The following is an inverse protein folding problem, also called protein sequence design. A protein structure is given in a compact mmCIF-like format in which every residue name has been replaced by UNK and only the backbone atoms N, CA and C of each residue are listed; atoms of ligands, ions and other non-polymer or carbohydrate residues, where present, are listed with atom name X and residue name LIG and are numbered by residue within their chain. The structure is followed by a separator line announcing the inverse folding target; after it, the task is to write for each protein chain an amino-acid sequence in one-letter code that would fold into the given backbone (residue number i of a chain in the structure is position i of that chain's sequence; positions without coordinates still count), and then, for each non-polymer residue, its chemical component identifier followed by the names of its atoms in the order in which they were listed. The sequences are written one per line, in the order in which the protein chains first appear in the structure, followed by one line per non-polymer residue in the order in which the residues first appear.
data_IF_930274259111
#
_entry.id   IF_930274259111
#
_cell.length_a   1.000
_cell.length_b   1.000
_cell.length_c   1.000
_cell.angle_alpha   90.00
_cell.angle_beta   90.00
_cell.angle_gamma   90.00
#
_symmetry.space_group_name_H-M   'P 1'
#
loop_
_entity.id
_entity.type
_entity.pdbx_description
1 polymer ?
#
# COMPACT_ATOMS: atom_id res chain seq x y z
N UNK A 1 29.67 11.12 -5.62
CA UNK A 1 28.43 10.57 -5.94
C UNK A 1 28.01 10.14 -7.39
N UNK A 2 28.54 10.81 -8.39
CA UNK A 2 27.58 10.48 -9.85
C UNK A 2 27.59 9.13 -10.51
N UNK A 3 28.71 8.68 -9.59
CA UNK A 3 29.14 6.77 -9.89
C UNK A 3 27.73 6.35 -9.59
N UNK A 4 27.49 6.54 -8.56
CA UNK A 4 26.36 5.80 -7.57
C UNK A 4 25.20 5.88 -8.54
N UNK A 5 25.31 7.04 -8.42
CA UNK A 5 23.84 7.70 -9.71
C UNK A 5 23.66 7.02 -10.59
N UNK A 6 24.80 6.92 -11.52
CA UNK A 6 24.70 6.40 -12.43
C UNK A 6 24.46 4.82 -12.64
N UNK A 7 25.20 3.71 -11.48
CA UNK A 7 24.81 3.35 -11.38
C UNK A 7 22.96 2.49 -10.66
N UNK A 8 22.75 2.99 -9.72
CA UNK A 8 21.03 2.93 -9.52
C UNK A 8 20.31 3.16 -10.63
N UNK A 9 20.59 4.76 -11.70
CA UNK A 9 19.76 4.72 -13.73
C UNK A 9 20.21 3.56 -13.40
N UNK A 10 21.45 2.84 -14.19
CA UNK A 10 22.24 1.65 -14.93
C UNK A 10 21.29 0.34 -14.44
N UNK A 11 20.57 0.35 -13.64
CA UNK A 11 20.05 -0.68 -12.51
C UNK A 11 18.67 -0.66 -13.31
N UNK A 12 18.08 0.67 -12.75
CA UNK A 12 16.59 1.28 -12.84
C UNK A 12 15.93 0.98 -13.58
N UNK A 13 16.43 1.63 -15.01
CA UNK A 13 16.37 1.78 -16.39
C UNK A 13 16.81 0.39 -17.39
N UNK A 14 17.31 -0.47 -16.54
CA UNK A 14 17.85 -1.67 -17.38
C UNK A 14 18.94 -1.21 -18.34
N UNK A 15 19.61 -0.28 -18.61
CA UNK A 15 20.67 0.19 -19.25
C UNK A 15 22.01 -0.09 -18.98
N UNK A 16 22.76 0.33 -19.25
CA UNK A 16 24.38 -0.20 -19.72
C UNK A 16 25.04 1.20 -19.17
N UNK A 17 26.16 0.98 -17.79
CA UNK A 17 26.13 2.55 -16.94
C UNK A 17 27.08 3.28 -17.76
N UNK A 18 27.56 2.45 -19.09
CA UNK A 18 28.65 3.03 -19.91
C UNK A 18 28.06 4.34 -20.94
N UNK A 19 26.39 3.76 -20.84
CA UNK A 19 25.70 4.69 -21.62
C UNK A 19 24.79 6.17 -21.36
N UNK A 20 25.63 6.06 -19.95
CA UNK A 20 24.85 6.95 -19.20
C UNK A 20 25.90 8.16 -19.02
N UNK A 21 26.29 9.63 -19.46
CA UNK A 21 26.92 10.63 -19.42
C UNK A 21 26.28 11.36 -18.42
N UNK A 22 27.73 12.25 -18.02
CA UNK A 22 27.31 12.69 -16.80
C UNK A 22 26.53 14.51 -16.88
N UNK A 23 26.03 14.34 -18.03
CA UNK A 23 25.49 15.65 -18.63
C UNK A 23 23.94 15.12 -18.98
N UNK A 24 23.37 13.79 -18.45
CA UNK A 24 22.48 13.45 -19.08
C UNK A 24 21.27 13.68 -18.36
N UNK A 25 20.29 13.54 -18.76
CA UNK A 25 19.14 13.76 -18.73
C UNK A 25 18.22 12.69 -17.99
N UNK A 26 17.85 12.49 -17.05
CA UNK A 26 17.33 11.02 -16.37
C UNK A 26 16.16 10.87 -17.00
N UNK A 27 15.30 11.43 -18.11
CA UNK A 27 13.78 11.60 -18.67
C UNK A 27 14.17 11.21 -19.86
N UNK A 28 15.32 12.01 -20.58
CA UNK A 28 15.55 11.74 -21.76
C UNK A 28 16.11 10.51 -22.02
N UNK A 29 16.67 9.66 -20.82
CA UNK A 29 17.21 8.29 -21.37
C UNK A 29 16.46 7.42 -20.98
N UNK A 30 15.39 7.61 -20.72
CA UNK A 30 14.04 6.75 -20.22
C UNK A 30 13.56 6.50 -19.39
N UNK A 31 13.96 7.52 -18.17
CA UNK A 31 13.50 7.44 -17.00
C UNK A 31 12.04 8.17 -17.20
N UNK A 32 11.20 8.22 -16.00
CA UNK A 32 10.21 8.13 -15.84
C UNK A 32 9.33 8.30 -14.34
N UNK A 33 8.45 8.75 -13.63
CA UNK A 33 8.05 9.23 -12.28
C UNK A 33 7.53 7.49 -11.80
N UNK A 34 7.94 6.47 -12.23
CA UNK A 34 7.68 4.77 -11.66
C UNK A 34 9.36 4.54 -12.13
N UNK A 35 10.16 4.75 -12.86
CA UNK A 35 11.59 4.82 -12.88
C UNK A 35 12.31 5.62 -11.60
N UNK A 36 11.58 6.91 -11.59
CA UNK A 36 12.13 7.40 -10.39
C UNK A 36 11.76 6.95 -8.77
N UNK A 37 10.79 6.59 -8.85
CA UNK A 37 10.10 5.70 -7.25
C UNK A 37 10.95 4.63 -7.36
N UNK A 38 10.97 4.21 -8.34
CA UNK A 38 12.31 2.84 -8.09
C UNK A 38 13.75 2.91 -7.93
N UNK A 39 13.83 3.77 -8.15
CA UNK A 39 15.55 4.62 -8.35
C UNK A 39 15.60 4.88 -6.41
N UNK A 40 14.44 5.35 -6.01
CA UNK A 40 14.63 5.79 -4.48
C UNK A 40 14.32 4.81 -3.73
N UNK A 41 13.79 3.66 -4.06
CA UNK A 41 13.40 2.96 -3.26
C UNK A 41 14.88 1.80 -2.86
N UNK A 42 15.59 2.29 -4.03
CA UNK A 42 17.03 1.04 -3.39
C UNK A 42 17.67 1.56 -2.38
N UNK A 43 17.94 0.62 -1.47
CA UNK A 43 18.61 0.53 0.01
C UNK A 43 19.57 1.99 0.38
N UNK A 44 20.21 1.65 -1.18
CA UNK A 44 21.73 2.85 -1.51
C UNK A 44 20.97 3.75 -1.72
N UNK A 45 19.97 4.49 -2.31
CA UNK A 45 19.46 5.74 -2.53
C UNK A 45 18.30 5.78 -1.48
N UNK A 46 18.53 5.16 -0.74
CA UNK A 46 17.36 6.02 0.84
C UNK A 46 18.57 6.09 1.91
N UNK A 47 19.42 5.45 1.97
CA UNK A 47 20.36 5.85 2.79
C UNK A 47 22.00 7.18 2.45
N UNK A 48 21.04 7.49 1.20
CA UNK A 48 21.34 9.33 0.68
C UNK A 48 20.13 9.81 0.47
N UNK A 49 18.79 9.94 1.11
CA UNK A 49 17.74 10.76 1.57
C UNK A 49 17.31 11.20 0.01
N UNK A 50 17.85 10.54 -0.85
CA UNK A 50 17.34 11.03 -2.27
C UNK A 50 15.86 10.44 -2.61
N UNK A 51 15.32 12.11 -2.88
CA UNK A 51 13.63 11.78 -3.31
C UNK A 51 13.37 12.08 -4.54
N UNK A 52 12.08 11.64 -4.97
CA UNK A 52 11.31 11.42 -6.48
C UNK A 52 11.56 12.93 -6.57
N UNK A 53 11.32 13.99 -6.05
CA UNK A 53 11.46 15.19 -5.68
C UNK A 53 12.72 16.19 -6.18
N UNK A 54 13.98 15.46 -5.84
CA UNK A 54 15.16 15.81 -6.47
C UNK A 54 15.56 15.32 -7.63
N UNK A 55 14.85 14.28 -8.39
CA UNK A 55 15.00 13.67 -9.76
C UNK A 55 14.49 14.77 -10.44
N UNK A 56 13.28 15.14 -10.22
CA UNK A 56 12.75 16.47 -11.06
C UNK A 56 13.21 17.76 -10.89
N UNK A 57 14.04 18.02 -9.52
CA UNK A 57 14.31 19.31 -9.28
C UNK A 57 15.75 19.01 -10.33
N UNK A 58 16.76 18.29 -10.30
CA UNK A 58 18.04 18.30 -10.79
C UNK A 58 17.89 16.96 -11.25
N UNK A 59 17.07 16.73 -12.62
CA UNK A 59 17.08 15.79 -14.22
C UNK A 59 18.46 15.33 -14.34
N UNK A 60 19.29 16.35 -14.50
CA UNK A 60 21.05 16.05 -15.12
C UNK A 60 21.65 15.12 -13.74
N UNK A 61 22.50 14.51 -14.45
CA UNK A 61 23.03 13.34 -13.33
C UNK A 61 24.20 14.17 -12.38
N UNK A 62 25.12 15.14 -13.47
CA UNK A 62 25.95 15.97 -12.64
C UNK A 62 25.80 16.79 -11.34
N UNK A 63 24.15 17.24 -11.56
CA UNK A 63 23.38 18.58 -10.62
C UNK A 63 22.94 17.63 -9.45
N UNK A 64 22.24 16.46 -10.12
CA UNK A 64 21.51 15.48 -9.01
C UNK A 64 23.11 15.30 -7.74
N UNK A 65 23.95 14.71 -8.18
CA UNK A 65 25.15 14.36 -7.30
C UNK A 65 25.38 15.73 -6.90
N UNK A 66 25.63 16.68 -7.45
CA UNK A 66 25.47 18.08 -6.77
C UNK A 66 24.75 18.53 -5.89
N UNK A 67 23.53 18.11 -6.24
CA UNK A 67 22.74 18.48 -4.93
C UNK A 67 22.73 17.50 -3.40
N UNK A 68 22.96 16.07 -3.74
CA UNK A 68 23.01 15.54 -2.57
C UNK A 68 24.31 15.53 -1.99
N UNK A 69 25.74 15.68 -2.71
CA UNK A 69 26.68 15.97 -1.49
C UNK A 69 26.97 17.38 -1.26
N UNK A 70 25.90 18.52 -1.69
CA UNK A 70 25.95 19.53 -0.77
C UNK A 70 24.80 19.39 1.10
N UNK A 71 24.18 18.63 0.46
CA UNK A 71 22.72 18.27 1.39
C UNK A 71 23.71 17.47 2.14
N UNK A 72 24.03 16.88 2.27
CA UNK A 72 25.29 15.81 3.04
C UNK A 72 26.16 16.54 3.55
N UNK A 73 26.70 17.47 3.17
CA UNK A 73 27.76 18.71 3.81
C UNK A 73 26.99 19.89 4.41
N UNK A 74 25.93 19.98 4.56
CA UNK A 74 24.81 20.87 5.51
C UNK A 74 24.23 20.29 6.49
N UNK A 75 23.78 18.61 6.31
CA UNK A 75 22.86 18.30 7.41
C UNK A 75 23.81 17.47 8.12
N UNK A 76 24.85 17.24 8.93
CA UNK A 76 25.55 16.41 9.62
C UNK A 76 25.68 16.76 11.15
N UNK A 77 24.42 18.07 11.17
CA UNK A 77 23.25 17.89 12.73
C UNK A 77 21.82 17.18 12.67
N UNK A 78 21.11 17.25 11.67
CA UNK A 78 19.77 17.08 11.52
C UNK A 78 19.33 15.80 11.02
N UNK A 79 20.08 14.98 11.10
CA UNK A 79 19.06 14.05 10.23
C UNK A 79 18.82 13.19 11.25
N UNK A 80 17.81 13.59 11.80
CA UNK A 80 16.42 12.27 12.32
C UNK A 80 16.03 11.51 10.98
N UNK A 81 15.64 10.57 10.73
CA UNK A 81 15.71 9.56 10.51
C UNK A 81 13.93 9.94 10.53
N UNK A 82 13.35 10.41 9.52
CA UNK A 82 11.14 10.87 10.13
C UNK A 82 10.83 9.00 10.34
N UNK A 83 11.17 8.99 11.50
CA UNK A 83 10.39 7.57 12.24
C UNK A 83 9.29 7.27 11.91
N UNK A 84 8.44 5.98 10.89
CA UNK A 84 6.89 6.04 10.89
C UNK A 84 6.24 6.04 12.30
N UNK A 85 5.42 6.88 12.32
CA UNK A 85 4.70 7.57 13.25
C UNK A 85 4.05 6.20 14.30
N UNK A 86 3.97 6.70 15.43
CA UNK A 86 3.62 5.30 16.16
C UNK A 86 2.07 5.17 15.89
N UNK A 87 1.41 3.90 16.27
CA UNK A 87 -0.15 3.22 16.00
C UNK A 87 -0.71 4.76 17.00
N UNK A 88 -1.76 4.49 16.02
CA UNK A 88 -2.56 5.77 16.57
C UNK A 88 -2.24 7.02 16.58
N UNK A 89 -0.82 7.50 16.13
CA UNK A 89 -0.72 8.95 16.27
C UNK A 89 -1.21 10.10 14.92
N UNK A 90 -1.65 9.65 14.08
CA UNK A 90 -2.60 10.10 12.81
C UNK A 90 -3.78 10.05 13.48
N UNK A 91 -4.48 9.36 14.21
CA UNK A 91 -5.85 9.22 14.34
C UNK A 91 -6.49 10.42 15.67
N UNK A 92 -5.62 11.78 15.46
CA UNK A 92 -6.51 12.73 16.02
C UNK A 92 -7.62 12.96 16.45
N UNK A 93 -7.34 13.10 18.07
CA UNK A 93 -8.58 13.06 18.98
C UNK A 93 -8.67 14.58 19.53
N UNK A 94 -10.23 14.83 19.32
CA UNK A 94 -10.02 16.54 20.09
C UNK A 94 -9.59 16.64 21.37
N UNK A 95 -9.03 17.73 21.87
CA UNK A 95 -7.77 17.68 22.62
C UNK A 95 -8.07 17.72 24.08
N UNK A 96 -9.54 17.77 24.63
CA UNK A 96 -9.90 17.94 25.93
C UNK A 96 -9.47 16.47 26.87
N UNK A 97 -8.51 16.57 27.86
CA UNK A 97 -7.78 15.75 28.70
C UNK A 97 -8.42 15.08 29.23
N UNK A 98 -9.67 15.03 30.29
CA UNK A 98 -10.04 14.47 31.13
C UNK A 98 -11.10 13.34 30.57
N UNK A 99 -11.65 13.57 29.60
CA UNK A 99 -12.79 12.75 28.85
C UNK A 99 -12.08 12.14 27.74
N UNK A 100 -10.54 12.04 27.45
CA UNK A 100 -10.04 11.73 26.36
C UNK A 100 -9.96 10.08 26.68
N UNK A 101 -9.74 9.30 27.16
CA UNK A 101 -9.31 7.93 27.39
C UNK A 101 -10.73 7.21 27.13
N UNK A 102 -11.94 7.97 28.12
CA UNK A 102 -13.19 7.71 27.49
C UNK A 102 -13.93 7.71 26.19
N UNK A 103 -13.60 9.03 25.95
CA UNK A 103 -14.02 9.24 23.92
C UNK A 103 -13.53 8.14 23.05
N UNK A 104 -11.86 7.89 23.76
CA UNK A 104 -11.32 7.13 22.59
C UNK A 104 -11.75 5.53 22.68
N UNK A 105 -12.12 5.49 23.71
CA UNK A 105 -12.36 3.89 24.10
C UNK A 105 -13.95 3.53 23.23
N UNK A 106 -14.55 4.81 23.48
CA UNK A 106 -16.18 4.84 22.89
C UNK A 106 -16.00 5.03 21.27
N UNK A 107 -15.03 5.69 20.48
CA UNK A 107 -14.48 5.92 19.21
C UNK A 107 -13.89 4.97 18.84
N UNK A 108 -13.11 4.25 19.43
CA UNK A 108 -12.47 2.84 19.09
C UNK A 108 -13.73 1.82 19.07
N UNK A 109 -14.21 1.51 19.98
CA UNK A 109 -15.32 0.47 20.00
C UNK A 109 -16.47 0.90 19.04
N UNK A 110 -16.94 2.10 18.33
CA UNK A 110 -17.62 2.66 17.11
C UNK A 110 -17.17 2.04 16.25
N UNK A 111 -15.76 2.16 15.93
CA UNK A 111 -15.03 1.46 14.66
C UNK A 111 -14.66 0.15 14.28
N UNK A 112 -14.51 -0.46 15.70
CA UNK A 112 -14.70 -2.13 15.73
C UNK A 112 -16.14 -2.37 15.42
N UNK A 113 -17.34 -1.72 15.91
CA UNK A 113 -18.42 -2.04 15.31
C UNK A 113 -18.59 -2.14 13.77
N UNK A 114 -18.26 -0.96 13.34
CA UNK A 114 -18.18 -1.25 11.64
C UNK A 114 -17.45 -1.67 10.80
N UNK A 115 -16.33 -2.12 11.63
CA UNK A 115 -15.35 -3.00 10.61
C UNK A 115 -15.83 -4.54 11.35
N UNK A 116 -17.00 -4.80 12.40
CA UNK A 116 -17.82 -6.39 12.61
C UNK A 116 -15.93 -7.06 13.26
N UNK A 117 -15.76 -6.48 13.88
CA UNK A 117 -14.53 -7.02 14.72
C UNK A 117 -14.27 -6.52 16.28
N UNK A 118 -13.41 -7.16 17.10
CA UNK A 118 -13.32 -7.04 18.16
C UNK A 118 -12.12 -5.70 18.35
N UNK A 119 -12.17 -4.86 19.43
CA UNK A 119 -11.19 -3.66 19.59
C UNK A 119 -9.88 -4.10 19.68
N UNK A 120 -9.46 -5.27 20.47
CA UNK A 120 -8.31 -6.10 20.64
C UNK A 120 -7.55 -6.17 19.19
N UNK A 121 -8.39 -6.78 18.11
CA UNK A 121 -8.12 -6.79 16.69
C UNK A 121 -7.36 -5.35 16.02
N UNK A 122 -8.16 -4.48 16.61
CA UNK A 122 -7.69 -3.06 16.08
C UNK A 122 -6.01 -3.14 16.36
N UNK A 123 -5.14 -2.34 14.68
CA UNK A 123 -3.69 -2.38 15.23
C UNK A 123 -3.60 -1.24 15.23
N UNK A 124 -4.15 -0.26 14.17
CA UNK A 124 -3.82 1.22 14.01
C UNK A 124 -4.93 1.45 13.21
N UNK A 125 -4.80 2.76 13.52
CA UNK A 125 -6.29 3.89 12.20
C UNK A 125 -5.60 5.17 12.56
N UNK A 126 -6.23 5.37 11.02
CA UNK A 126 -5.57 7.05 10.57
C UNK A 126 -6.10 7.20 9.17
N UNK A 127 -6.49 8.40 8.80
CA UNK A 127 -6.94 9.36 7.72
C UNK A 127 -6.58 8.31 6.64
N UNK A 128 -7.69 8.77 5.19
CA UNK A 128 -7.30 8.03 4.11
C UNK A 128 -6.31 9.29 3.37
N UNK A 129 -5.94 9.12 2.49
CA UNK A 129 -5.32 9.66 1.43
C UNK A 129 -6.77 10.38 0.53
N UNK A 130 -6.64 11.16 0.13
CA UNK A 130 -7.60 12.03 -1.14
C UNK A 130 -7.61 11.28 -1.93
N UNK A 131 -6.84 10.45 -2.48
CA UNK A 131 -7.44 9.67 -3.64
C UNK A 131 -8.41 8.13 -3.10
N UNK A 132 -7.54 7.80 -1.91
CA UNK A 132 -8.64 6.69 -1.26
C UNK A 132 -9.77 7.11 -0.97
N UNK A 133 -9.81 8.53 -0.32
CA UNK A 133 -11.50 9.09 -0.20
C UNK A 133 -12.28 9.15 -1.24
N UNK A 134 -12.16 9.75 -2.49
CA UNK A 134 -12.62 9.88 -4.17
C UNK A 134 -12.96 8.12 -3.95
N UNK A 135 -11.67 7.61 -4.12
CA UNK A 135 -12.91 6.04 -4.91
C UNK A 135 -13.22 5.66 -3.60
N UNK A 136 -13.38 5.41 -2.27
CA UNK A 136 -14.24 5.11 -1.64
C UNK A 136 -15.87 6.02 -1.36
N UNK A 137 -15.52 6.68 -1.88
CA UNK A 137 -16.99 7.70 -1.75
C UNK A 137 -17.97 7.43 -3.05
N UNK A 138 -17.05 6.88 -4.25
CA UNK A 138 -17.82 6.26 -5.60
C UNK A 138 -18.74 4.87 -4.98
N UNK A 139 -17.69 4.03 -4.58
CA UNK A 139 -17.79 2.36 -4.04
C UNK A 139 -18.96 2.70 -2.78
N UNK A 140 -19.13 3.69 -2.04
CA UNK A 140 -20.10 3.82 -1.12
C UNK A 140 -21.98 3.48 -1.78
N UNK A 141 -21.64 3.92 -3.05
CA UNK A 141 -23.24 4.12 -4.04
C UNK A 141 -22.93 2.73 -5.03
N UNK A 142 -22.20 2.44 -5.11
CA UNK A 142 -21.48 1.55 -6.14
C UNK A 142 -20.77 0.41 -5.42
N UNK A 143 -20.82 -0.81 -4.66
CA UNK A 143 -20.19 -1.95 -4.38
C UNK A 143 -19.47 -2.63 -5.31
N UNK A 144 -19.42 -2.15 -6.67
CA UNK A 144 -18.62 -2.93 -7.57
C UNK A 144 -17.54 -2.23 -8.12
N UNK A 145 -17.79 -1.02 -8.03
CA UNK A 145 -16.56 0.04 -8.37
C UNK A 145 -15.04 -0.14 -8.14
N UNK A 146 -14.36 0.25 -8.79
CA UNK A 146 -12.94 0.46 -8.40
C UNK A 146 -12.81 -1.22 -7.76
N UNK A 147 -13.23 -2.13 -7.88
CA UNK A 147 -12.41 -3.67 -7.26
C UNK A 147 -12.06 -4.53 -8.83
N UNK A 148 -11.24 -4.87 -8.82
CA UNK A 148 -10.54 -6.48 -9.22
C UNK A 148 -10.65 -7.29 -8.74
N UNK A 149 -11.02 -7.91 -9.78
CA UNK A 149 -10.92 -9.53 -9.67
C UNK A 149 -9.95 -10.30 -10.51
N UNK A 150 -8.99 -10.92 -10.26
CA UNK A 150 -8.14 -11.85 -11.21
C UNK A 150 -7.89 -13.58 -10.63
N UNK A 151 -8.19 -14.21 -11.72
CA UNK A 151 -8.45 -15.64 -11.25
C UNK A 151 -7.02 -16.17 -11.83
N UNK A 152 -6.07 -16.54 -11.39
CA UNK A 152 -4.71 -16.79 -11.99
C UNK A 152 -5.18 -19.11 -11.63
N UNK A 153 -4.67 -20.09 -12.59
CA UNK A 153 -4.74 -20.79 -12.71
C UNK A 153 -3.36 -21.55 -11.81
N UNK A 154 -3.54 -22.11 -10.91
CA UNK A 154 -2.51 -22.91 -10.08
C UNK A 154 -2.03 -23.83 -10.59
N UNK A 155 -0.63 -24.32 -11.06
CA UNK A 155 0.58 -25.58 -10.98
C UNK A 155 0.05 -26.85 -10.15
N UNK A 156 -0.09 -27.82 -10.78
CA UNK A 156 -0.21 -28.55 -10.14
C UNK A 156 0.71 -29.22 -8.57
N UNK A 157 1.92 -28.88 -9.81
CA UNK A 157 3.23 -28.86 -8.33
C UNK A 157 3.03 -27.68 -7.00
N UNK A 158 2.31 -26.81 -7.32
CA UNK A 158 2.29 -25.67 -6.20
C UNK A 158 1.37 -26.49 -4.53
N UNK A 159 2.84 -26.51 -3.85
CA UNK A 159 2.17 -26.67 -2.45
C UNK A 159 1.20 -25.46 -2.15
N UNK A 160 -0.13 -26.05 -1.60
CA UNK A 160 -0.91 -25.10 -1.26
C UNK A 160 -0.82 -24.32 0.23
N UNK A 161 -0.31 -25.03 0.98
CA UNK A 161 -0.10 -24.82 2.09
C UNK A 161 1.37 -23.77 2.22
N UNK A 162 1.88 -24.12 1.71
CA UNK A 162 2.90 -23.08 1.67
C UNK A 162 2.64 -21.87 1.17
N UNK A 163 1.74 -22.60 0.03
CA UNK A 163 1.51 -20.78 -0.79
C UNK A 163 0.60 -19.92 -0.40
N UNK A 164 -0.57 -20.39 0.81
CA UNK A 164 -1.06 -19.97 1.61
C UNK A 164 -0.37 -19.21 2.82
N UNK A 165 0.78 -19.61 3.43
CA UNK A 165 1.80 -19.20 4.41
C UNK A 165 2.90 -17.96 3.80
N UNK A 166 2.90 -18.25 2.57
CA UNK A 166 4.01 -17.27 1.90
C UNK A 166 2.76 -15.88 2.05
N UNK A 167 1.45 -15.43 1.66
CA UNK A 167 1.08 -15.07 1.99
C UNK A 167 0.18 -14.09 3.17
N UNK A 168 0.23 -14.75 4.49
CA UNK A 168 0.49 -14.65 5.50
C UNK A 168 1.15 -13.84 5.43
N UNK A 169 2.49 -14.40 5.37
CA UNK A 169 3.35 -13.79 5.85
C UNK A 169 4.26 -12.07 5.19
N UNK A 170 3.61 -12.40 4.06
CA UNK A 170 3.26 -11.12 3.15
C UNK A 170 2.31 -9.87 4.56
N UNK A 171 1.41 -10.11 4.64
CA UNK A 171 0.04 -9.52 4.81
C UNK A 171 0.42 -9.34 6.77
N UNK A 172 1.47 -10.23 7.05
CA UNK A 172 1.97 -9.40 8.44
C UNK A 172 2.81 -8.57 8.52
N UNK A 173 3.83 -8.45 6.98
CA UNK A 173 4.91 -7.07 7.11
C UNK A 173 3.61 -6.04 6.17
N UNK A 174 2.52 -6.43 5.37
CA UNK A 174 2.38 -4.78 4.44
C UNK A 174 0.60 -5.01 5.28
N UNK A 175 0.54 -3.91 5.86
CA UNK A 175 -0.42 -3.71 6.82
C UNK A 175 -1.63 -3.35 6.09
N UNK A 176 -1.23 -2.42 4.41
CA UNK A 176 -2.36 -2.10 3.83
C UNK A 176 -3.32 -3.18 3.31
N UNK A 177 -2.91 -4.69 2.89
CA UNK A 177 -3.53 -6.17 2.85
C UNK A 177 -4.92 -6.10 3.61
N UNK A 178 -4.43 -5.66 5.11
CA UNK A 178 -5.75 -6.12 5.90
C UNK A 178 -6.25 -4.62 6.75
N UNK A 179 -5.77 -3.53 5.62
CA UNK A 179 -6.98 -2.54 5.98
C UNK A 179 -8.36 -2.80 5.39
N UNK A 180 -9.00 -1.88 6.62
CA UNK A 180 -10.47 -1.82 6.21
C UNK A 180 -10.51 -0.31 5.59
N UNK A 181 -11.49 0.24 4.75
CA UNK A 181 -11.67 1.32 5.19
C UNK A 181 -13.66 1.50 5.39
N UNK A 182 -13.86 3.21 6.18
CA UNK A 182 -15.09 3.24 6.53
C UNK A 182 -14.99 4.93 6.85
N UNK A 183 -16.22 5.29 6.46
CA UNK A 183 -16.56 6.79 7.37
C UNK A 183 -16.79 6.66 8.53
N UNK A 184 -15.69 7.97 8.55
CA UNK A 184 -15.82 8.38 10.25
C UNK A 184 -16.97 8.48 11.28
N UNK A 185 -17.22 7.99 11.68
CA UNK A 185 -18.32 8.36 12.76
C UNK A 185 -18.86 9.60 13.45
N UNK A 186 -17.07 10.02 13.75
CA UNK A 186 -17.44 12.24 14.17
C UNK A 186 -17.46 12.73 12.85
N UNK A 187 -16.84 12.52 12.15
CA UNK A 187 -16.54 13.20 10.84
C UNK A 187 -17.70 12.79 9.78
N UNK A 188 -18.46 12.16 9.76
CA UNK A 188 -19.90 11.68 8.92
C UNK A 188 -20.32 12.88 8.27
N UNK A 189 -20.39 13.69 8.62
CA UNK A 189 -21.11 15.11 8.17
C UNK A 189 -20.03 16.13 7.59
N UNK A 190 -18.67 15.70 7.43
CA UNK A 190 -17.41 16.42 6.28
C UNK A 190 -17.09 15.08 5.26
N UNK A 191 -17.48 13.36 5.62
CA UNK A 191 -17.25 13.24 4.23
C UNK A 191 -15.75 12.44 4.75
N UNK A 192 -15.00 12.50 5.97
CA UNK A 192 -13.15 12.00 6.17
C UNK A 192 -13.52 10.25 6.20
N UNK A 193 -12.72 9.96 5.40
CA UNK A 193 -12.92 8.33 5.72
C UNK A 193 -11.42 7.95 6.25
N UNK A 194 -11.41 6.46 7.45
CA UNK A 194 -10.82 6.52 8.10
C UNK A 194 -9.88 4.62 7.38
N UNK A 195 -8.78 4.74 7.75
CA UNK A 195 -8.17 3.31 7.35
C UNK A 195 -7.80 2.59 8.60
N UNK A 196 -8.51 1.41 8.91
CA UNK A 196 -8.32 0.88 9.98
C UNK A 196 -7.80 -0.67 9.59
N UNK A 197 -6.60 -0.48 10.00
CA UNK A 197 -5.54 -1.89 10.48
C UNK A 197 -5.72 -3.18 11.36
N UNK A 198 -5.88 -4.20 10.77
CA UNK A 198 -6.74 -5.19 11.10
C UNK A 198 -5.39 -6.24 11.47
N UNK A 199 -5.58 -7.04 12.79
CA UNK A 199 -4.55 -7.86 13.31
C UNK A 199 -5.15 -9.38 12.97
N UNK A 200 -4.44 -10.14 12.14
CA UNK A 200 -4.56 -11.44 12.50
C UNK A 200 -4.41 -12.41 10.62
N UNK A 201 -4.61 -12.94 10.48
CA UNK A 201 -4.40 -14.01 9.02
C UNK A 201 -5.38 -13.55 8.21
N UNK A 202 -5.10 -13.64 7.26
CA UNK A 202 -5.69 -13.11 5.45
C UNK A 202 -6.83 -14.77 5.68
N UNK A 203 -8.01 -14.39 5.46
CA UNK A 203 -9.48 -15.22 5.65
C UNK A 203 -9.13 -15.74 4.01
N UNK A 204 -9.39 -17.05 3.79
CA UNK A 204 -9.34 -17.93 2.75
C UNK A 204 -10.78 -17.97 2.34
N UNK A 205 -11.42 -17.57 1.57
CA UNK A 205 -12.83 -18.61 0.74
C UNK A 205 -12.47 -19.72 0.12
N UNK A 206 -12.93 -21.11 0.29
CA UNK A 206 -12.80 -21.94 -0.36
C UNK A 206 -14.35 -22.53 -1.27
N UNK A 207 -14.15 -23.13 -2.35
CA UNK A 207 -15.15 -23.27 -2.90
C UNK A 207 -14.96 -24.67 -4.30
N UNK A 208 -15.69 -25.88 -4.71
CA UNK A 208 -15.06 -26.33 -5.87
C UNK A 208 -16.00 -25.94 -7.14
N UNK A 209 -16.59 -25.04 -7.61
CA UNK A 209 -17.10 -23.85 -8.54
C UNK A 209 -16.89 -22.82 -8.59
N UNK A 210 -16.34 -22.39 -9.55
CA UNK A 210 -15.33 -21.11 -10.00
C UNK A 210 -15.96 -19.98 -10.41
N UNK A 211 -16.95 -20.37 -10.93
CA UNK A 211 -17.94 -19.98 -11.89
C UNK A 211 -19.32 -19.48 -11.02
N UNK A 212 -19.58 -20.17 -10.07
CA UNK A 212 -20.53 -19.78 -9.09
C UNK A 212 -19.75 -18.73 -8.13
N UNK A 213 -18.49 -19.33 -7.78
CA UNK A 213 -18.06 -18.40 -6.80
C UNK A 213 -17.65 -16.65 -7.41
N UNK A 214 -17.40 -16.50 -8.51
CA UNK A 214 -17.01 -15.29 -9.13
C UNK A 214 -17.91 -14.67 -9.25
N UNK A 215 -19.22 -14.99 -9.38
CA UNK A 215 -20.66 -14.54 -9.67
C UNK A 215 -21.00 -14.01 -8.11
N UNK A 216 -20.62 -15.12 -7.52
CA UNK A 216 -21.19 -14.86 -5.47
C UNK A 216 -20.66 -12.94 -5.24
N UNK A 217 -19.28 -13.54 -5.69
CA UNK A 217 -18.26 -12.64 -5.02
C UNK A 217 -18.42 -11.05 -5.90
N UNK A 218 -18.86 -11.25 -7.19
CA UNK A 218 -19.24 -10.19 -8.10
C UNK A 218 -20.53 -9.39 -7.79
N UNK A 219 -21.34 -10.54 -7.02
CA UNK A 219 -22.64 -9.69 -6.32
C UNK A 219 -22.47 -9.11 -5.03
N UNK A 220 -21.50 -10.02 -4.73
CA UNK A 220 -21.00 -9.23 -3.28
C UNK A 220 -21.01 -7.80 -3.08
N UNK A 221 -19.69 -7.36 -3.53
CA UNK A 221 -18.80 -6.11 -3.85
C UNK A 221 -17.83 -6.17 -2.92
N UNK A 222 -17.56 -4.92 -2.88
CA UNK A 222 -17.01 -4.44 -1.49
C UNK A 222 -17.47 -3.76 -0.63
N UNK A 223 -18.32 -3.34 0.56
CA UNK A 223 -18.76 -2.83 1.65
C UNK A 223 -17.80 -1.93 2.22
N UNK A 224 -17.63 -0.59 2.91
CA UNK A 224 -17.60 -0.30 4.18
C UNK A 224 -17.05 -0.59 5.31
N UNK A 225 -16.32 -0.56 6.10
CA UNK A 225 -15.91 -1.78 7.22
C UNK A 225 -15.52 -2.97 6.94
N UNK A 226 -15.83 -3.50 5.53
CA UNK A 226 -15.33 -5.10 4.95
C UNK A 226 -14.10 -4.86 4.71
N UNK A 227 -13.17 -6.53 4.70
CA UNK A 227 -12.00 -6.69 4.13
C UNK A 227 -12.14 -5.87 2.55
N UNK A 228 -11.06 -5.00 2.13
CA UNK A 228 -10.94 -4.72 0.84
C UNK A 228 -9.83 -5.82 -0.35
N UNK A 229 -9.32 -6.73 0.56
CA UNK A 229 -9.15 -7.75 -0.29
C UNK A 229 -9.80 -9.06 0.35
N UNK A 230 -10.00 -9.93 -0.54
CA UNK A 230 -10.24 -11.08 -0.22
C UNK A 230 -9.45 -12.64 -1.35
N UNK A 231 -8.72 -13.23 -0.80
CA UNK A 231 -8.80 -14.46 -1.22
C UNK A 231 -9.69 -15.93 -1.60
N UNK A 232 -9.68 -16.29 -2.28
CA UNK A 232 -10.30 -17.87 -2.52
C UNK A 232 -9.39 -18.74 -3.55
N UNK A 233 -9.26 -20.10 -2.44
CA UNK A 233 -9.14 -20.97 -3.37
C UNK A 233 -9.84 -22.37 -4.16
N UNK A 234 -10.47 -22.36 -5.41
CA UNK A 234 -11.00 -23.13 -5.57
C UNK A 234 -10.72 -24.62 -6.16
N UNK A 235 -10.80 -25.65 -5.37
CA UNK A 235 -10.98 -26.97 -5.93
C UNK A 235 -11.86 -26.95 -7.03
N UNK A 236 -11.22 -27.30 -8.06
CA UNK A 236 -12.34 -28.08 -9.37
C UNK A 236 -11.57 -29.41 -9.99
N UNK A 237 -12.16 -30.57 -9.64
CA UNK A 237 -11.93 -31.71 -9.58
C UNK A 237 -10.11 -31.88 -10.66
N UNK A 238 -9.95 -31.08 -11.47
CA UNK A 238 -8.19 -31.64 -11.70
C UNK A 238 -7.66 -30.00 -11.65
N UNK A 239 -8.28 -28.99 -11.15
CA UNK A 239 -7.72 -27.93 -11.28
C UNK A 239 -8.03 -26.88 -9.90
N UNK A 240 -6.83 -25.98 -10.07
CA UNK A 240 -6.63 -25.50 -8.65
C UNK A 240 -6.59 -23.75 -9.31
N UNK A 241 -7.86 -22.89 -8.50
CA UNK A 241 -7.36 -21.98 -8.87
C UNK A 241 -7.34 -20.83 -7.72
N UNK A 242 -6.54 -19.72 -7.91
CA UNK A 242 -6.36 -18.50 -6.48
C UNK A 242 -7.51 -17.31 -7.06
N UNK A 243 -8.63 -17.34 -6.70
CA UNK A 243 -9.32 -15.68 -6.84
C UNK A 243 -8.74 -14.94 -6.25
N UNK A 244 -8.46 -13.40 -6.69
CA UNK A 244 -8.09 -12.26 -5.61
C UNK A 244 -8.74 -11.36 -5.88
N UNK A 245 -9.25 -11.01 -4.93
CA UNK A 245 -10.32 -9.40 -5.52
C UNK A 245 -9.75 -8.52 -4.14
N UNK A 246 -9.09 -7.05 -4.88
CA UNK A 246 -8.77 -6.12 -4.21
C UNK A 246 -9.70 -4.82 -4.67
N UNK A 247 -9.47 -4.06 -4.07
CA UNK A 247 -10.06 -2.39 -4.00
C UNK A 247 -9.14 -1.90 -4.37
N UNK A 248 -9.18 -0.64 -5.46
CA UNK A 248 -8.05 0.24 -5.67
C UNK A 248 -7.59 0.82 -4.93
N UNK A 249 -8.10 1.31 -3.88
CA UNK A 249 -7.70 2.21 -2.39
C UNK A 249 -6.38 1.40 -1.53
N UNK A 250 -6.42 -0.27 -2.17
CA UNK A 250 -5.42 -1.16 -1.02
C UNK A 250 -4.07 -1.48 -2.12
N UNK A 251 -4.30 -1.03 -3.30
CA UNK A 251 -3.46 -1.74 -4.57
C UNK A 251 -2.82 -0.59 -5.70
N UNK A 252 -1.76 -0.35 -6.41
CA UNK A 252 -1.68 0.39 -7.90
C UNK A 252 -1.19 -0.19 -8.56
N UNK A 253 -1.14 -0.18 -9.65
CA UNK A 253 -0.17 -0.70 -10.91
C UNK A 253 1.29 -1.23 -10.33
N UNK A 254 2.08 -0.15 -9.53
CA UNK A 254 3.06 -1.12 -9.23
C UNK A 254 3.10 -2.06 -7.91
N UNK A 255 1.95 -2.02 -7.04
CA UNK A 255 1.90 -3.37 -6.01
C UNK A 255 1.36 -4.24 -6.51
N UNK A 256 0.50 -4.32 -7.83
CA UNK A 256 0.11 -5.34 -8.49
C UNK A 256 1.19 -6.33 -9.30
N UNK A 257 2.13 -5.64 -9.79
CA UNK A 257 3.50 -5.96 -10.77
C UNK A 257 4.28 -6.43 -9.82
N UNK A 258 4.02 -6.56 -8.45
CA UNK A 258 5.47 -7.15 -7.38
C UNK A 258 4.94 -8.56 -7.47
#
# INVERSE_FOLDING_TARGET
MEQRLRDWWAETLAIAPDTIGREDDFFQVGGDSVAAMRMVALSEAREHHLTVADIFQHPILSDLARALERRAMENTEKHTEEADPEPFALWQLPEDTESHLCAFQQRLARVAQQCDVAVEDIEDIYPCTSIQEGLIAITAHQPTAYVSRQVYRLGSSIDVDRFQAAWHTLATVTPILRTRILVDPEEASQGGSLQVVIRGPLVWHHSTDLDQYVAADEAQGIQLGQPLVRFALIQHPNERFLVWTAHHSVYDGWSAAL
#
